data_IF_432670151225
#
_entry.id   IF_432670151225
#
_cell.length_a   1.000
_cell.length_b   1.000
_cell.length_c   1.000
_cell.angle_alpha   90.00
_cell.angle_beta   90.00
_cell.angle_gamma   90.00
#
_symmetry.space_group_name_H-M   'P 1'
#
loop_
_entity.id
_entity.type
_entity.pdbx_description
1 polymer ?
#
# COMPACT_ATOMS: atom_id res chain seq x y z
N UNK A 1 8.24 0.27 14.77
CA UNK A 1 7.20 1.20 14.50
C UNK A 1 5.66 1.14 15.09
N UNK A 2 5.71 -0.25 16.52
CA UNK A 2 4.66 -0.07 17.31
C UNK A 2 4.18 1.03 17.42
N UNK A 3 5.33 1.46 18.28
CA UNK A 3 4.99 3.08 19.03
C UNK A 3 4.80 4.25 18.56
N UNK A 4 4.87 4.69 17.29
CA UNK A 4 4.57 5.41 16.86
C UNK A 4 3.18 5.58 16.30
N UNK A 5 2.87 4.19 15.95
CA UNK A 5 1.31 3.73 15.39
C UNK A 5 0.54 4.28 16.98
N UNK A 6 0.99 3.53 18.53
CA UNK A 6 0.21 3.96 19.41
C UNK A 6 0.39 4.88 19.73
N UNK A 7 1.19 5.85 19.40
CA UNK A 7 1.27 7.37 19.61
C UNK A 7 0.23 8.21 18.94
N UNK A 8 0.41 7.83 17.70
CA UNK A 8 -0.65 8.43 16.96
C UNK A 8 -2.09 8.13 17.25
N UNK A 9 -2.25 7.15 17.37
CA UNK A 9 -3.79 6.00 17.65
C UNK A 9 -4.41 7.56 19.32
N UNK A 10 -3.58 7.54 20.34
CA UNK A 10 -3.53 7.95 20.93
C UNK A 10 -4.07 9.89 20.42
N UNK A 11 -3.89 10.22 19.21
CA UNK A 11 -3.95 11.55 18.95
C UNK A 11 -5.43 11.75 17.96
N UNK A 12 -6.24 10.23 17.84
CA UNK A 12 -7.03 9.84 16.67
C UNK A 12 -6.72 10.27 15.60
N UNK A 13 -5.61 10.17 15.34
CA UNK A 13 -5.15 9.64 13.67
C UNK A 13 -4.90 8.06 13.43
N UNK A 14 -6.12 7.93 12.39
CA UNK A 14 -6.27 6.58 11.85
C UNK A 14 -4.95 6.27 10.88
N UNK A 15 -3.91 5.36 11.42
CA UNK A 15 -2.74 4.70 9.96
C UNK A 15 -2.65 3.10 10.70
N UNK A 16 -2.25 2.99 9.24
CA UNK A 16 -2.36 1.61 8.72
C UNK A 16 -1.25 1.62 8.34
N UNK A 17 0.08 0.57 9.31
CA UNK A 17 1.90 0.63 8.35
C UNK A 17 1.64 -0.75 8.34
N UNK A 18 2.70 -0.79 6.95
CA UNK A 18 2.89 -2.04 6.58
C UNK A 18 4.20 -1.66 6.22
N UNK A 19 5.48 -2.22 7.10
CA UNK A 19 7.07 -1.97 6.78
C UNK A 19 7.00 -0.32 6.11
N UNK A 20 7.46 0.33 5.43
CA UNK A 20 7.67 1.51 4.96
C UNK A 20 6.81 1.53 4.62
N UNK A 21 5.62 1.43 4.06
CA UNK A 21 4.14 1.89 2.96
C UNK A 21 3.27 1.94 4.74
N UNK A 22 3.09 3.58 4.96
CA UNK A 22 2.06 3.69 5.57
C UNK A 22 0.63 4.74 5.19
N UNK A 23 -0.12 4.18 5.55
CA UNK A 23 -1.43 4.98 4.99
C UNK A 23 -2.42 5.65 6.16
N UNK A 24 -2.41 7.04 5.85
CA UNK A 24 -3.78 7.45 7.03
C UNK A 24 -4.88 8.24 6.16
N UNK A 25 -5.85 7.96 7.53
CA UNK A 25 -7.06 7.72 6.75
C UNK A 25 -7.74 8.84 7.75
N UNK A 26 -8.79 9.61 7.25
CA UNK A 26 -9.71 10.62 7.87
C UNK A 26 -10.93 10.77 6.97
N UNK A 27 -12.25 10.82 7.97
CA UNK A 27 -13.44 11.69 7.03
C UNK A 27 -13.57 12.49 6.71
N UNK A 28 -12.72 13.71 7.18
CA UNK A 28 -12.61 14.81 6.91
C UNK A 28 -11.16 15.38 5.87
N UNK A 29 -11.26 15.50 4.81
CA UNK A 29 -10.13 16.24 4.31
C UNK A 29 -9.72 17.72 4.43
N UNK A 30 -9.83 18.23 5.51
CA UNK A 30 -9.41 19.24 6.05
C UNK A 30 -8.46 18.82 7.45
N UNK A 31 -8.79 17.75 8.01
CA UNK A 31 -8.44 17.04 9.50
C UNK A 31 -7.30 16.17 8.84
N UNK A 32 -7.70 15.53 7.38
CA UNK A 32 -6.20 14.49 7.09
C UNK A 32 -5.36 15.52 6.52
N UNK A 33 -5.42 16.50 5.90
CA UNK A 33 -4.22 17.61 5.97
C UNK A 33 -3.37 17.91 6.79
N UNK A 34 -4.11 18.61 7.83
CA UNK A 34 -3.17 18.38 9.21
C UNK A 34 -2.65 17.65 9.64
N UNK A 35 -3.46 16.69 9.81
CA UNK A 35 -2.96 15.15 10.58
C UNK A 35 -1.62 14.99 9.67
N UNK A 36 -1.30 15.07 8.43
CA UNK A 36 -0.50 14.42 7.64
C UNK A 36 0.33 15.69 7.49
N UNK A 37 0.30 17.18 7.75
CA UNK A 37 1.90 17.70 8.25
C UNK A 37 1.93 17.36 9.38
N UNK A 38 1.50 17.53 10.25
CA UNK A 38 1.69 16.71 11.58
C UNK A 38 2.21 15.45 11.77
N UNK A 39 2.12 14.82 11.12
CA UNK A 39 3.08 13.14 10.43
C UNK A 39 4.56 13.52 10.33
N UNK A 40 4.19 14.42 9.09
CA UNK A 40 5.23 14.56 8.03
C UNK A 40 6.65 15.03 9.31
N UNK A 41 5.76 15.81 9.80
CA UNK A 41 6.76 16.76 10.91
C UNK A 41 7.75 15.89 12.17
N UNK A 42 6.40 15.04 12.98
CA UNK A 42 6.87 14.17 13.69
C UNK A 42 7.61 12.98 13.11
N UNK A 43 7.84 12.52 11.86
CA UNK A 43 8.40 11.50 11.23
C UNK A 43 9.62 12.38 11.07
N UNK A 44 10.00 13.34 10.40
CA UNK A 44 11.69 14.13 10.16
C UNK A 44 11.92 14.47 11.45
N UNK A 45 11.27 14.43 12.68
CA UNK A 45 11.97 14.96 13.65
C UNK A 45 12.10 13.83 14.86
N UNK A 46 12.01 12.99 14.17
CA UNK A 46 12.03 11.49 14.70
C UNK A 46 13.85 11.13 13.68
N UNK A 47 14.11 11.95 12.41
CA UNK A 47 15.36 11.02 11.56
C UNK A 47 14.84 10.36 10.25
N UNK A 48 13.96 9.89 10.42
CA UNK A 48 13.48 9.28 9.04
C UNK A 48 13.19 10.00 7.89
N UNK A 49 13.60 9.68 6.80
CA UNK A 49 13.64 10.43 5.84
C UNK A 49 11.99 9.68 4.47
N UNK A 50 11.33 10.75 4.71
CA UNK A 50 10.17 10.09 3.70
C UNK A 50 10.66 11.03 2.20
N UNK A 51 10.03 9.11 1.36
CA UNK A 51 10.44 9.64 -0.11
C UNK A 51 9.49 9.92 -1.04
N UNK A 52 9.65 11.54 -1.29
CA UNK A 52 8.74 12.19 -1.39
C UNK A 52 8.01 12.19 -2.72
N UNK A 53 9.19 11.06 -3.84
CA UNK A 53 8.51 10.46 -5.17
C UNK A 53 7.56 9.65 -5.34
N UNK A 54 8.01 8.44 -3.69
CA UNK A 54 7.07 7.48 -3.71
C UNK A 54 5.61 7.61 -2.68
N UNK A 55 5.49 8.65 -1.88
CA UNK A 55 4.48 9.20 -1.04
C UNK A 55 3.45 9.86 -2.04
N UNK A 56 2.35 9.97 -1.97
CA UNK A 56 1.26 10.53 -2.03
C UNK A 56 0.76 11.23 -0.95
N UNK A 57 1.35 12.61 -0.84
CA UNK A 57 1.01 13.81 0.02
C UNK A 57 -0.52 14.52 -0.13
N UNK A 58 -1.09 13.91 -1.14
CA UNK A 58 -2.55 15.01 -1.64
C UNK A 58 -3.71 14.23 -0.85
N UNK A 59 -4.28 14.21 -0.14
CA UNK A 59 -5.71 13.64 0.21
C UNK A 59 -6.55 13.01 -1.30
N UNK A 60 -6.52 11.91 -1.58
CA UNK A 60 -6.84 11.11 -2.23
C UNK A 60 -8.04 10.09 -2.06
N UNK A 61 -8.89 9.67 -2.91
CA UNK A 61 -9.83 8.35 -3.13
C UNK A 61 -9.79 7.39 -3.50
N UNK A 62 -8.75 7.41 -4.34
CA UNK A 62 -7.79 6.51 -4.93
C UNK A 62 -6.41 6.14 -4.77
N UNK A 63 -6.08 5.02 -3.70
CA UNK A 63 -4.95 4.83 -3.54
C UNK A 63 -4.42 3.42 -3.58
N UNK A 64 -3.13 2.94 -4.44
CA UNK A 64 -2.35 2.15 -4.20
C UNK A 64 -1.65 1.84 -2.75
N UNK A 65 -2.15 0.70 -2.45
CA UNK A 65 -1.31 0.06 -1.10
C UNK A 65 -1.13 -1.39 -1.36
N UNK A 66 -0.16 -1.89 -1.10
CA UNK A 66 0.18 -3.20 -1.11
C UNK A 66 -0.06 -4.07 -2.45
N UNK A 67 0.04 -3.47 -3.19
CA UNK A 67 -0.29 -4.04 -4.76
C UNK A 67 -1.84 -3.74 -5.02
N UNK A 68 -2.40 -3.13 -3.99
CA UNK A 68 -3.94 -3.40 -4.41
C UNK A 68 -4.48 -2.04 -4.50
N UNK A 69 -5.32 -1.79 -5.33
CA UNK A 69 -6.09 -0.36 -6.07
C UNK A 69 -7.11 -0.17 -5.04
N UNK A 70 -7.62 0.89 -4.15
CA UNK A 70 -8.35 0.95 -3.00
C UNK A 70 -9.22 1.99 -3.70
N UNK A 71 -10.53 2.04 -4.45
CA UNK A 71 -11.79 2.75 -5.00
C UNK A 71 -12.58 2.90 -3.58
N UNK A 72 -12.35 4.21 -3.01
CA UNK A 72 -12.85 4.51 -1.53
C UNK A 72 -14.37 5.16 -1.91
N UNK A 73 -14.39 5.95 -3.25
CA UNK A 73 -15.83 6.39 -3.83
C UNK A 73 -16.62 5.49 -4.17
N UNK A 74 -16.06 4.36 -4.79
CA UNK A 74 -17.16 2.84 -5.13
C UNK A 74 -16.78 1.58 -4.20
N UNK A 75 -16.44 1.94 -3.11
CA UNK A 75 -16.23 1.07 -2.11
C UNK A 75 -15.74 -0.63 -2.27
N UNK A 76 -14.86 -0.27 -3.11
CA UNK A 76 -14.04 -1.30 -4.10
C UNK A 76 -12.65 -1.68 -3.90
N UNK A 77 -12.43 -2.98 -3.99
CA UNK A 77 -10.96 -2.74 -4.08
C UNK A 77 -10.34 -4.11 -5.00
N UNK A 78 -9.47 -3.42 -5.64
CA UNK A 78 -8.94 -4.09 -7.02
C UNK A 78 -7.64 -4.72 -6.79
N UNK A 79 -7.30 -6.31 -7.31
CA UNK A 79 -5.39 -5.92 -7.67
C UNK A 79 -4.76 -4.63 -8.51
N UNK A 80 -3.91 -4.32 -8.24
CA UNK A 80 -2.93 -3.68 -9.37
C UNK A 80 -2.67 -4.57 -10.61
N UNK A 81 -2.73 -3.80 -11.67
CA UNK A 81 -2.59 -4.36 -12.96
C UNK A 81 -1.21 -5.09 -12.89
N UNK A 82 -0.47 -4.62 -12.42
CA UNK A 82 0.84 -4.96 -12.31
C UNK A 82 1.09 -6.37 -11.45
N UNK A 83 0.13 -6.73 -10.50
CA UNK A 83 0.22 -7.53 -9.84
C UNK A 83 -0.41 -8.45 -10.56
N UNK A 84 -1.26 -8.50 -11.29
CA UNK A 84 -2.56 -9.16 -12.31
C UNK A 84 -1.28 -10.01 -13.31
N UNK A 85 -0.77 -9.10 -13.93
CA UNK A 85 -0.09 -9.67 -14.91
C UNK A 85 1.67 -10.34 -14.13
N UNK A 86 1.95 -9.89 -12.89
CA UNK A 86 3.32 -11.29 -12.71
C UNK A 86 2.68 -12.50 -11.98
N UNK A 87 0.90 -12.45 -11.87
CA UNK A 87 0.52 -13.76 -11.92
C UNK A 87 -0.02 -14.25 -12.93
N UNK A 88 -0.36 -13.79 -14.29
CA UNK A 88 -0.14 -14.82 -15.35
C UNK A 88 0.63 -15.34 -15.76
N UNK A 89 1.80 -14.56 -15.92
CA UNK A 89 3.22 -14.44 -16.40
C UNK A 89 3.75 -15.81 -15.62
N UNK A 90 3.66 -15.85 -14.44
CA UNK A 90 3.75 -16.94 -13.69
C UNK A 90 3.04 -18.53 -13.49
N UNK A 91 1.51 -17.95 -13.57
CA UNK A 91 0.96 -19.60 -14.04
C UNK A 91 1.42 -19.83 -15.41
N UNK A 92 1.85 -18.95 -16.46
CA UNK A 92 1.92 -19.52 -18.07
C UNK A 92 3.92 -20.62 -17.70
N UNK A 93 4.34 -20.01 -17.01
CA UNK A 93 5.57 -20.51 -16.85
C UNK A 93 5.35 -21.73 -16.21
N UNK A 94 4.51 -22.10 -14.75
CA UNK A 94 4.00 -23.54 -14.86
C UNK A 94 3.46 -24.34 -15.90
N UNK A 95 2.75 -23.62 -16.23
CA UNK A 95 2.04 -24.76 -17.50
C UNK A 95 2.99 -25.38 -18.31
N UNK A 96 4.33 -24.58 -19.07
CA UNK A 96 4.82 -25.28 -19.75
C UNK A 96 5.49 -26.34 -19.05
N UNK A 97 6.21 -26.15 -17.68
CA UNK A 97 6.74 -26.97 -17.19
C UNK A 97 6.10 -28.47 -16.62
N UNK A 98 4.86 -28.25 -16.68
CA UNK A 98 3.62 -29.63 -16.89
C UNK A 98 3.56 -30.86 -18.36
N UNK A 99 4.30 -29.62 -19.46
CA UNK A 99 3.18 -30.90 -20.79
C UNK A 99 4.95 -31.20 -21.47
N UNK A 100 6.31 -30.60 -20.39
CA UNK A 100 7.40 -31.64 -20.76
C UNK A 100 7.94 -32.78 -19.99
N UNK A 101 7.14 -33.29 -19.26
CA UNK A 101 7.41 -34.26 -18.51
C UNK A 101 6.74 -35.54 -18.88
N UNK A 102 5.42 -35.48 -19.67
CA UNK A 102 4.44 -36.94 -20.32
C UNK A 102 5.23 -37.14 -21.34
N UNK A 103 6.43 -36.58 -22.25
CA UNK A 103 6.59 -37.56 -23.87
C UNK A 103 7.96 -38.03 -22.74
N UNK A 104 7.89 -39.01 -22.36
CA UNK A 104 8.95 -40.01 -22.42
C UNK A 104 8.42 -41.30 -21.72
N UNK A 105 7.51 -41.80 -21.78
CA UNK A 105 7.51 -43.34 -20.94
C UNK A 105 6.58 -44.24 -21.94
N UNK A 106 7.28 -45.27 -22.59
CA UNK A 106 6.32 -46.34 -23.62
C UNK A 106 5.59 -45.61 -24.88
#
# INVERSE_FOLDING_TARGET
MAVLAAYLRKLMIQIFMYLDDWLISNSDRTALVKQMHFFLRLVQDLGLIVNQKKSNLIPTQHIEYLGALLNLEKRIVTPTETRFQSILENNTCITKQSTDSSSSKF
#
